data_IF_810748275908
#
_entry.id   IF_810748275908
#
_cell.length_a   1.000
_cell.length_b   1.000
_cell.length_c   1.000
_cell.angle_alpha   90.00
_cell.angle_beta   90.00
_cell.angle_gamma   90.00
#
_symmetry.space_group_name_H-M   'P 1'
#
loop_
_entity.id
_entity.type
_entity.pdbx_description
1 polymer ?
#
# COMPACT_ATOMS: atom_id res chain seq x y z
N UNK A 1 19.48 -21.68 -17.74
CA UNK A 1 18.73 -20.66 -17.53
C UNK A 1 19.72 -19.34 -16.93
N UNK A 2 19.76 -18.53 -17.75
CA UNK A 2 21.04 -17.38 -17.17
C UNK A 2 20.07 -16.43 -15.78
N UNK A 3 20.76 -16.41 -14.72
CA UNK A 3 20.29 -15.72 -13.67
C UNK A 3 20.19 -14.47 -13.69
N UNK A 4 18.93 -14.03 -12.86
CA UNK A 4 17.80 -13.12 -13.01
C UNK A 4 18.24 -12.41 -11.95
N UNK A 5 18.67 -11.00 -11.82
CA UNK A 5 18.78 -10.32 -10.25
C UNK A 5 17.41 -9.43 -10.38
N UNK A 6 16.48 -9.30 -9.27
CA UNK A 6 15.18 -8.55 -9.33
C UNK A 6 15.82 -7.52 -7.91
N UNK A 7 15.70 -6.26 -8.44
CA UNK A 7 16.10 -5.34 -7.14
C UNK A 7 14.51 -4.63 -7.34
N UNK A 8 14.25 -4.66 -5.84
CA UNK A 8 13.03 -3.76 -5.34
C UNK A 8 13.81 -2.71 -4.73
N UNK A 9 13.55 -1.42 -5.27
CA UNK A 9 13.70 -0.40 -4.25
C UNK A 9 12.55 0.58 -4.12
N UNK A 10 12.56 0.63 -2.87
CA UNK A 10 11.49 1.30 -2.24
C UNK A 10 11.68 2.08 -0.55
N UNK A 11 11.28 2.97 0.36
CA UNK A 11 11.76 3.13 1.54
C UNK A 11 10.58 2.96 2.10
N UNK A 12 9.53 1.98 1.77
CA UNK A 12 8.43 1.27 2.08
C UNK A 12 8.90 -0.29 2.16
N UNK A 13 8.26 -1.11 3.19
CA UNK A 13 8.53 -2.36 3.26
C UNK A 13 8.01 -3.32 1.99
N UNK A 14 8.58 -3.84 1.43
CA UNK A 14 7.40 -4.93 0.03
C UNK A 14 7.05 -5.37 0.35
N UNK A 15 5.69 -5.61 -0.27
CA UNK A 15 4.44 -6.02 -0.72
C UNK A 15 3.46 -4.94 -0.15
N UNK A 16 3.33 -4.67 1.39
CA UNK A 16 2.46 -3.75 1.76
C UNK A 16 2.61 -2.27 1.41
N UNK A 17 3.53 -2.37 1.25
CA UNK A 17 4.53 -0.60 0.14
C UNK A 17 3.64 0.62 1.64
N UNK A 18 4.20 1.75 1.18
CA UNK A 18 3.59 3.02 2.44
C UNK A 18 1.77 2.55 2.50
N UNK A 19 1.04 2.64 1.16
CA UNK A 19 -0.14 2.67 1.04
C UNK A 19 -1.09 1.62 2.08
N UNK A 20 -0.52 0.43 2.32
CA UNK A 20 -1.63 -0.73 2.78
C UNK A 20 -0.62 -1.10 4.59
N UNK A 21 0.24 0.00 4.74
CA UNK A 21 1.05 -0.47 6.02
C UNK A 21 0.10 -1.24 7.40
N UNK A 22 0.38 -2.35 7.34
CA UNK A 22 -0.74 -2.76 8.37
C UNK A 22 -1.02 -2.00 9.68
N UNK A 23 0.15 -1.13 10.14
CA UNK A 23 0.00 -0.06 11.23
C UNK A 23 -0.75 1.26 11.15
N UNK A 24 -2.26 1.53 9.80
CA UNK A 24 -2.67 2.22 10.04
C UNK A 24 -3.84 2.22 10.59
N UNK A 25 -4.74 3.05 10.41
CA UNK A 25 -6.33 2.64 11.52
C UNK A 25 -6.83 1.93 10.66
N UNK A 26 -7.65 1.04 11.47
CA UNK A 26 -8.70 0.06 11.59
C UNK A 26 -9.98 0.48 11.12
N UNK A 27 -10.24 1.54 10.91
CA UNK A 27 -11.65 2.20 10.36
C UNK A 27 -11.51 2.77 8.99
N UNK A 28 -10.04 2.69 8.66
CA UNK A 28 -10.26 2.46 7.04
C UNK A 28 -10.11 1.02 5.99
N UNK A 29 -11.28 1.19 5.59
CA UNK A 29 -11.64 -0.26 4.63
C UNK A 29 -11.44 -0.10 3.28
N UNK A 30 -10.99 -1.12 2.83
CA UNK A 30 -10.96 -1.58 1.28
C UNK A 30 -12.72 -1.20 0.75
N UNK A 31 -12.42 -0.85 -0.68
CA UNK A 31 -13.90 -0.61 -1.27
C UNK A 31 -13.72 -1.74 -2.36
N UNK A 32 -13.29 -2.64 -2.19
CA UNK A 32 -13.75 -4.03 -2.55
C UNK A 32 -13.96 -5.25 -1.50
N UNK A 33 -14.62 -5.97 -1.87
CA UNK A 33 -15.42 -7.06 -1.15
C UNK A 33 -13.73 -7.95 -0.64
N UNK A 34 -13.86 -8.88 0.00
CA UNK A 34 -12.55 -9.87 0.32
C UNK A 34 -12.53 -11.02 -0.41
N UNK A 35 -13.29 -11.86 -0.88
CA UNK A 35 -13.37 -12.70 -2.08
C UNK A 35 -13.02 -12.23 -3.30
N UNK A 36 -12.95 -10.60 -3.57
CA UNK A 36 -12.86 -10.61 -5.18
C UNK A 36 -11.45 -9.82 -4.95
N UNK A 37 -10.44 -9.41 -3.98
CA UNK A 37 -9.56 -9.42 -3.56
C UNK A 37 -8.19 -10.33 -3.65
N UNK A 38 -7.19 -10.18 -4.70
CA UNK A 38 -6.19 -11.48 -5.23
C UNK A 38 -5.07 -10.35 -5.84
N UNK A 39 -3.92 -10.48 -5.01
CA UNK A 39 -2.53 -10.30 -5.71
C UNK A 39 -2.25 -11.20 -7.10
N UNK A 40 -2.82 -12.59 -6.82
CA UNK A 40 -2.60 -13.48 -7.70
C UNK A 40 -3.14 -13.39 -8.95
N UNK A 41 -2.42 -14.48 -9.86
CA UNK A 41 -2.78 -14.24 -11.52
C UNK A 41 -4.15 -15.09 -11.81
N UNK A 42 -4.77 -14.94 -12.48
CA UNK A 42 -5.78 -16.07 -13.37
C UNK A 42 -6.15 -15.57 -14.80
N UNK A 43 -7.33 -16.44 -15.44
CA UNK A 43 -7.52 -16.41 -16.20
C UNK A 43 -7.95 -14.93 -16.97
N UNK A 44 -8.21 -14.00 -16.19
CA UNK A 44 -8.11 -12.16 -16.68
C UNK A 44 -6.30 -11.82 -17.45
N UNK A 45 -5.66 -12.38 -16.62
CA UNK A 45 -4.48 -11.81 -16.38
C UNK A 45 -3.47 -12.12 -17.94
N UNK A 46 -2.87 -11.94 -18.67
CA UNK A 46 -2.11 -11.78 -19.93
C UNK A 46 -0.72 -11.88 -19.72
N UNK A 47 -0.30 -13.40 -19.49
CA UNK A 47 1.54 -13.53 -19.32
C UNK A 47 1.35 -14.80 -20.17
N UNK A 48 2.97 -14.93 -20.11
CA UNK A 48 3.42 -16.12 -20.82
C UNK A 48 3.84 -17.08 -19.25
N UNK A 49 3.54 -17.70 -19.32
CA UNK A 49 3.64 -18.98 -18.23
C UNK A 49 2.95 -19.23 -17.60
N UNK A 50 2.92 -20.31 -16.77
CA UNK A 50 1.59 -20.73 -15.87
C UNK A 50 0.96 -19.59 -14.96
N UNK A 51 -0.22 -19.91 -14.97
CA UNK A 51 -1.16 -19.45 -13.86
C UNK A 51 -1.02 -19.70 -12.32
N UNK A 52 -0.53 -19.30 -11.34
CA UNK A 52 -0.76 -18.98 -10.17
C UNK A 52 -1.98 -18.55 -9.58
N UNK A 53 -2.97 -18.54 -9.17
CA UNK A 53 -4.24 -18.19 -8.85
C UNK A 53 -3.83 -17.99 -7.41
N UNK A 54 -3.56 -18.66 -6.08
CA UNK A 54 -3.37 -18.54 -4.59
C UNK A 54 -4.24 -18.46 -4.32
N UNK A 55 -4.60 -17.66 -3.23
CA UNK A 55 -5.61 -17.67 -2.44
C UNK A 55 -5.82 -16.13 -2.31
N UNK A 56 -7.36 -15.45 -2.89
CA UNK A 56 -7.81 -14.44 -2.19
C UNK A 56 -7.57 -13.90 -0.98
N UNK A 57 -7.57 -12.52 -0.79
CA UNK A 57 -7.83 -12.02 0.72
C UNK A 57 -8.63 -13.25 1.55
N UNK A 58 -10.12 -13.47 0.99
CA UNK A 58 -10.68 -14.11 2.05
C UNK A 58 -9.97 -15.81 2.30
N UNK A 59 -9.87 -16.15 1.55
CA UNK A 59 -8.94 -17.35 1.36
C UNK A 59 -7.98 -17.42 2.41
N UNK A 60 -6.92 -16.43 2.13
CA UNK A 60 -5.82 -16.39 2.81
C UNK A 60 -6.12 -16.29 4.83
N UNK A 61 -7.24 -14.93 5.08
CA UNK A 61 -7.61 -15.21 6.21
C UNK A 61 -8.29 -16.13 6.97
N UNK A 62 -8.68 -17.25 6.53
CA UNK A 62 -9.14 -18.41 6.55
C UNK A 62 -8.40 -19.44 7.00
N UNK A 63 -7.32 -19.53 5.94
CA UNK A 63 -6.14 -19.96 6.17
C UNK A 63 -5.15 -19.77 7.51
N UNK A 64 -5.26 -18.90 7.88
CA UNK A 64 -4.35 -18.30 8.30
C UNK A 64 -5.19 -18.70 10.05
N UNK A 65 -6.52 -18.45 10.10
CA UNK A 65 -7.59 -18.87 11.15
C UNK A 65 -6.80 -20.21 11.22
N UNK A 66 -7.42 -20.81 10.82
CA UNK A 66 -6.63 -22.34 10.73
C UNK A 66 -5.35 -23.09 10.26
N UNK A 67 -4.27 -22.04 10.73
CA UNK A 67 -3.70 -22.81 10.32
C UNK A 67 -2.62 -23.58 9.77
N UNK A 68 -3.40 -23.12 7.95
CA UNK A 68 -3.41 -24.39 7.26
C UNK A 68 -2.15 -23.04 5.90
N UNK A 69 -1.96 -22.21 6.32
CA UNK A 69 -0.71 -20.99 5.63
C UNK A 69 0.51 -22.06 5.59
N UNK A 70 0.98 -22.20 4.17
CA UNK A 70 2.29 -22.37 3.46
C UNK A 70 3.16 -21.39 3.98
N UNK A 71 4.59 -21.95 4.79
CA UNK A 71 5.70 -21.23 5.37
C UNK A 71 6.07 -19.71 4.69
N UNK A 72 5.04 -18.75 5.13
CA UNK A 72 6.36 -17.83 5.46
C UNK A 72 6.20 -17.92 7.00
N UNK A 73 7.33 -17.38 7.36
CA UNK A 73 7.92 -16.98 8.53
C UNK A 73 6.55 -16.24 9.32
N UNK A 74 6.00 -17.42 10.68
CA UNK A 74 5.06 -16.25 10.93
C UNK A 74 5.22 -15.20 11.58
N UNK A 75 4.53 -13.93 10.65
CA UNK A 75 4.54 -12.91 10.99
C UNK A 75 3.68 -12.85 12.00
N UNK A 76 3.99 -12.49 13.53
CA UNK A 76 3.50 -12.07 14.88
C UNK A 76 2.41 -11.48 14.64
N UNK A 77 1.08 -11.97 14.23
CA UNK A 77 -0.80 -11.25 13.34
C UNK A 77 -0.66 -10.76 14.81
N UNK A 78 -0.60 -9.70 15.51
CA UNK A 78 -1.52 -9.16 16.22
C UNK A 78 -3.34 -9.96 16.79
N UNK A 79 -3.33 -9.71 17.98
CA UNK A 79 -4.63 -10.40 18.30
C UNK A 79 -5.96 -9.76 17.62
N UNK A 80 -5.80 -8.76 17.16
CA UNK A 80 -6.74 -7.64 16.12
C UNK A 80 -6.84 -7.77 14.66
N UNK A 81 -5.68 -8.39 14.28
CA UNK A 81 -5.34 -8.88 12.99
C UNK A 81 -6.11 -10.57 12.60
N UNK A 82 -5.92 -11.35 13.90
CA UNK A 82 -6.20 -12.45 13.85
C UNK A 82 -7.96 -12.69 14.22
N UNK A 83 -8.64 -11.85 14.83
CA UNK A 83 -9.83 -11.21 15.15
C UNK A 83 -10.76 -10.73 14.19
N UNK A 84 -10.37 -9.72 13.25
CA UNK A 84 -11.38 -9.28 11.76
C UNK A 84 -10.98 -10.57 11.03
N UNK A 85 -9.35 -11.82 11.03
CA UNK A 85 -9.49 -12.12 10.19
C UNK A 85 -10.58 -13.86 10.76
N UNK A 86 -11.14 -13.62 11.54
CA UNK A 86 -11.74 -14.68 12.13
C UNK A 86 -13.25 -14.30 11.36
N UNK A 87 -13.44 -13.28 11.68
CA UNK A 87 -15.29 -12.43 11.58
C UNK A 87 -15.26 -12.15 10.76
N UNK A 88 -14.07 -12.12 9.36
CA UNK A 88 -14.11 -11.82 8.02
C UNK A 88 -15.64 -12.50 7.40
N UNK A 89 -16.31 -11.93 6.87
CA UNK A 89 -17.10 -13.11 5.29
C UNK A 89 -16.43 -12.70 3.99
N UNK A 90 -17.18 -13.36 3.07
CA UNK A 90 -16.40 -13.47 1.76
C UNK A 90 -16.95 -12.00 1.17
N UNK A 91 -18.20 -11.05 1.29
CA UNK A 91 -18.72 -10.32 1.17
C UNK A 91 -18.45 -8.84 1.98
N UNK A 92 -17.45 -9.23 3.02
CA UNK A 92 -17.03 -7.91 3.83
C UNK A 92 -15.86 -7.08 3.26
N UNK A 93 -15.97 -5.66 3.66
CA UNK A 93 -14.91 -4.74 3.18
C UNK A 93 -13.91 -4.72 4.07
N UNK A 94 -12.96 -5.55 4.08
CA UNK A 94 -11.48 -5.61 5.02
C UNK A 94 -10.99 -4.55 5.28
N UNK A 95 -10.52 -4.66 6.71
CA UNK A 95 -9.37 -2.84 6.80
C UNK A 95 -8.38 -3.04 5.74
N UNK A 96 -8.08 -2.27 5.42
CA UNK A 96 -6.62 -1.71 4.81
C UNK A 96 -5.74 -1.81 5.42
N UNK A 97 -5.55 -2.25 6.21
CA UNK A 97 -4.63 -2.66 7.58
C UNK A 97 -4.44 -4.62 7.35
N UNK A 98 -5.28 -5.28 7.42
CA UNK A 98 -5.38 -6.36 7.08
C UNK A 98 -5.17 -6.68 5.52
N UNK A 99 -5.34 -5.62 4.63
CA UNK A 99 -4.89 -6.17 3.23
C UNK A 99 -3.44 -6.13 2.86
N UNK A 100 -2.60 -5.00 3.92
CA UNK A 100 -1.39 -4.67 4.45
C UNK A 100 -0.72 -5.91 4.69
N UNK A 101 -1.66 -6.65 5.45
CA UNK A 101 -0.84 -8.64 6.08
C UNK A 101 -0.65 -9.48 5.02
N UNK A 102 -1.74 -9.02 4.22
CA UNK A 102 -1.68 -10.39 2.99
C UNK A 102 -0.79 -9.97 2.06
N UNK A 103 -0.51 -8.91 1.43
CA UNK A 103 0.64 -8.23 0.35
C UNK A 103 1.55 -8.68 1.53
N UNK A 104 2.19 -8.51 2.55
CA UNK A 104 3.35 -9.12 3.18
C UNK A 104 3.58 -10.34 3.37
N UNK A 105 2.79 -11.21 3.08
CA UNK A 105 3.03 -12.65 3.47
C UNK A 105 2.57 -13.12 1.87
N UNK A 106 1.99 -12.80 1.09
CA UNK A 106 2.07 -13.01 -0.40
C UNK A 106 3.40 -12.69 -1.09
N UNK A 107 4.04 -11.72 -0.80
CA UNK A 107 5.51 -10.49 -1.50
C UNK A 107 6.31 -11.97 -0.46
N UNK A 108 6.43 -12.48 0.68
CA UNK A 108 7.12 -13.03 1.34
C UNK A 108 6.74 -14.69 0.20
N UNK A 109 5.98 -14.91 0.24
CA UNK A 109 5.53 -16.44 -0.52
C UNK A 109 6.34 -16.46 -2.02
N UNK A 110 6.21 -15.35 -2.67
CA UNK A 110 6.53 -15.01 -3.89
C UNK A 110 8.41 -15.31 -3.74
N UNK A 111 8.99 -14.60 -2.96
CA UNK A 111 10.28 -15.10 -2.86
C UNK A 111 10.71 -16.09 -2.78
N UNK A 112 10.24 -16.47 -1.90
CA UNK A 112 10.30 -17.93 -1.06
C UNK A 112 10.59 -18.74 -2.37
N UNK A 113 9.27 -19.01 -3.18
CA UNK A 113 8.91 -19.71 -4.47
C UNK A 113 9.37 -19.69 -5.40
N UNK A 114 10.84 -18.59 -5.53
CA UNK A 114 10.84 -18.13 -6.72
C UNK A 114 12.10 -19.21 -7.37
N UNK A 115 11.80 -19.27 -8.92
CA UNK A 115 13.20 -20.45 -9.27
C UNK A 115 14.38 -19.99 -9.05
N UNK A 116 15.06 -21.40 -8.81
CA UNK A 116 16.85 -21.00 -8.52
C UNK A 116 17.57 -20.09 -9.15
N UNK A 117 17.17 -19.95 -10.76
CA UNK A 117 17.77 -18.86 -11.17
C UNK A 117 17.98 -17.76 -11.31
N UNK A 118 16.39 -17.58 -10.22
CA UNK A 118 16.17 -15.28 -9.87
C UNK A 118 16.64 -15.13 -8.39
N UNK A 119 17.19 -14.25 -8.49
CA UNK A 119 17.12 -13.67 -6.93
C UNK A 119 16.35 -12.57 -6.79
N UNK A 120 16.09 -12.29 -5.61
CA UNK A 120 15.48 -11.09 -5.10
C UNK A 120 16.41 -9.97 -3.98
N UNK A 121 16.51 -9.24 -4.10
CA UNK A 121 16.92 -8.00 -3.32
C UNK A 121 16.43 -6.70 -2.95
N UNK A 122 16.07 -6.64 -1.84
CA UNK A 122 15.23 -5.31 -1.14
C UNK A 122 16.24 -4.19 -0.70
N UNK A 123 15.61 -2.83 -1.49
CA UNK A 123 16.61 -1.44 -1.07
C UNK A 123 15.25 -0.97 -0.47
N UNK A 124 15.37 -0.78 0.87
CA UNK A 124 14.96 0.00 2.09
C UNK A 124 15.15 1.51 1.74
N UNK A 125 15.01 2.14 0.55
CA UNK A 125 16.11 3.44 -0.08
C UNK A 125 15.21 3.70 -0.82
N UNK A 126 15.06 5.19 -1.43
CA UNK A 126 14.26 5.83 -2.40
C UNK A 126 15.49 6.00 -3.44
N UNK A 127 15.05 5.56 -4.45
CA UNK A 127 15.29 6.02 -5.80
C UNK A 127 15.54 7.40 -6.09
N UNK A 128 15.94 7.87 -6.34
CA UNK A 128 16.53 9.69 -6.55
C UNK A 128 16.98 9.89 -8.06
N UNK A 129 17.33 9.00 -9.16
CA UNK A 129 17.59 9.16 -10.31
C UNK A 129 17.68 7.89 -10.65
N UNK A 130 17.33 7.98 -12.28
CA UNK A 130 17.39 7.16 -13.67
C UNK A 130 18.45 7.48 -14.74
N UNK A 131 19.45 6.86 -14.84
CA UNK A 131 20.47 7.33 -15.70
C UNK A 131 20.83 6.28 -16.85
N UNK A 132 20.35 6.43 -18.21
CA UNK A 132 21.06 5.24 -19.46
C UNK A 132 21.76 5.44 -19.70
N UNK A 133 23.04 4.33 -19.29
CA UNK A 133 24.13 4.48 -19.44
C UNK A 133 24.57 3.85 -21.22
N UNK A 134 23.74 4.68 -21.80
CA UNK A 134 24.53 4.79 -23.44
C UNK A 134 24.57 6.27 -24.49
N UNK A 135 25.77 6.71 -24.90
CA UNK A 135 25.38 7.62 -25.79
C UNK A 135 25.20 6.99 -27.30
N UNK A 136 24.06 7.41 -27.65
CA UNK A 136 23.77 6.92 -29.60
C UNK A 136 22.41 6.09 -29.45
N UNK A 137 22.16 5.73 -28.62
CA UNK A 137 20.01 5.41 -29.05
C UNK A 137 20.06 3.83 -29.57
N UNK A 138 20.68 3.12 -28.72
CA UNK A 138 20.01 1.59 -28.48
C UNK A 138 20.53 0.96 -26.94
N UNK A 139 19.33 0.58 -26.36
CA UNK A 139 19.21 -0.15 -24.87
C UNK A 139 20.70 -0.56 -24.33
N UNK A 140 21.57 0.61 -23.94
CA UNK A 140 22.81 0.80 -22.54
C UNK A 140 22.11 0.23 -21.38
N UNK A 141 22.84 -0.44 -20.73
CA UNK A 141 22.41 -0.33 -19.05
C UNK A 141 21.84 0.33 -18.43
N UNK A 142 21.07 0.44 -17.74
CA UNK A 142 20.60 1.05 -16.53
C UNK A 142 21.23 1.39 -15.24
N UNK A 143 21.18 2.77 -14.88
CA UNK A 143 22.05 2.74 -13.70
C UNK A 143 20.52 3.78 -12.95
N UNK A 144 20.73 3.36 -11.45
CA UNK A 144 19.76 3.75 -10.38
C UNK A 144 20.72 4.38 -9.23
N UNK A 145 20.38 5.75 -9.11
CA UNK A 145 20.98 6.20 -7.92
C UNK A 145 19.88 6.10 -6.58
N UNK A 146 20.66 5.86 -5.16
CA UNK A 146 19.46 6.03 -4.57
C UNK A 146 19.95 6.87 -3.44
N UNK A 147 18.87 7.59 -2.72
CA UNK A 147 19.28 8.79 -1.66
C UNK A 147 20.33 8.74 -1.02
N UNK A 148 21.04 7.50 -0.67
CA UNK A 148 21.81 7.59 0.27
C UNK A 148 23.26 7.50 -0.46
N UNK A 149 23.21 7.73 -1.75
CA UNK A 149 24.35 7.69 -2.70
C UNK A 149 24.59 6.30 -3.04
N UNK A 150 24.27 5.31 -2.93
CA UNK A 150 24.31 3.97 -3.61
C UNK A 150 23.76 4.26 -5.03
N UNK A 151 24.41 3.67 -5.97
CA UNK A 151 24.42 3.09 -7.21
C UNK A 151 24.24 1.54 -7.84
N UNK A 152 23.02 1.35 -8.38
CA UNK A 152 22.70 -0.02 -8.68
C UNK A 152 22.88 0.41 -9.99
N UNK A 153 24.08 -0.24 -11.06
CA UNK A 153 24.64 -0.63 -12.31
C UNK A 153 24.60 -1.39 -12.88
N UNK A 154 24.37 -1.70 -14.44
CA UNK A 154 24.03 -2.99 -14.91
C UNK A 154 22.92 -3.77 -15.28
N UNK A 155 21.80 -2.25 -14.75
CA UNK A 155 20.67 -2.78 -15.47
C UNK A 155 19.92 -3.57 -16.78
N UNK A 156 19.71 -4.11 -16.76
CA UNK A 156 19.46 -4.54 -18.08
C UNK A 156 17.95 -4.27 -18.70
N UNK A 157 16.80 -3.75 -17.19
CA UNK A 157 15.67 -2.83 -17.35
C UNK A 157 15.19 -2.04 -16.59
N UNK A 158 14.85 -1.40 -16.29
CA UNK A 158 14.04 -0.53 -15.50
C UNK A 158 12.52 -0.80 -15.43
N UNK A 159 11.51 -1.37 -14.00
CA UNK A 159 10.25 -0.72 -14.14
C UNK A 159 9.98 -0.22 -13.18
N UNK A 160 9.19 1.26 -13.68
CA UNK A 160 8.81 2.52 -12.96
C UNK A 160 7.32 1.85 -12.15
N UNK A 161 7.22 0.85 -11.26
CA UNK A 161 5.87 0.82 -10.23
C UNK A 161 5.84 1.77 -9.02
N UNK A 162 5.79 2.92 -9.62
CA UNK A 162 5.46 3.85 -8.42
C UNK A 162 4.46 4.09 -7.83
N UNK A 163 3.70 3.65 -8.78
CA UNK A 163 2.05 3.73 -8.13
C UNK A 163 1.78 5.77 -8.39
N UNK A 164 1.32 5.55 -6.93
CA UNK A 164 0.61 7.45 -7.05
C UNK A 164 1.99 7.88 -6.08
N UNK A 165 2.15 9.41 -6.73
CA UNK A 165 3.20 10.21 -5.96
C UNK A 165 2.90 11.45 -5.37
N UNK A 166 3.22 11.78 -4.50
CA UNK A 166 2.85 13.16 -4.00
C UNK A 166 2.37 13.86 -4.86
N UNK A 167 1.45 14.82 -5.23
CA UNK A 167 0.80 15.99 -6.16
C UNK A 167 1.35 16.87 -5.26
N UNK A 168 1.90 17.94 -6.44
CA UNK A 168 2.10 19.60 -6.10
C UNK A 168 0.62 20.30 -5.31
N UNK A 169 0.69 21.18 -4.92
CA UNK A 169 -0.55 21.83 -4.90
C UNK A 169 -0.69 22.82 -5.64
N UNK A 170 -2.09 22.50 -6.11
CA UNK A 170 -2.65 23.58 -6.85
C UNK A 170 -2.78 24.93 -6.61
N UNK A 171 -2.87 25.93 -7.23
CA UNK A 171 -3.14 28.08 -7.01
C UNK A 171 -3.96 28.12 -5.88
N UNK A 172 -5.53 27.16 -6.34
CA UNK A 172 -6.44 26.83 -5.13
C UNK A 172 -5.63 26.24 -3.62
N UNK A 173 -5.22 25.82 -3.68
CA UNK A 173 -4.55 24.61 -2.30
C UNK A 173 -3.98 25.66 -1.58
N UNK A 174 -2.82 26.13 -2.50
CA UNK A 174 -2.01 27.03 -1.85
C UNK A 174 -2.80 28.68 -1.15
N UNK A 175 -3.82 28.97 -1.89
CA UNK A 175 -4.69 29.92 -1.44
C UNK A 175 -5.45 29.77 -0.44
N UNK A 176 -5.80 28.21 0.02
CA UNK A 176 -6.93 28.00 1.15
C UNK A 176 -5.79 27.66 2.49
N UNK A 177 -4.38 27.48 1.91
CA UNK A 177 -3.46 27.18 3.02
C UNK A 177 -3.03 28.85 3.96
N UNK A 178 -2.77 29.51 2.72
CA UNK A 178 -2.46 31.29 3.11
C UNK A 178 -3.70 31.81 3.45
N UNK A 179 -4.63 31.41 3.30
CA UNK A 179 -5.99 32.27 4.33
C UNK A 179 -5.92 31.21 5.20
N UNK A 180 -6.03 30.26 5.62
CA UNK A 180 -6.21 29.59 7.08
C UNK A 180 -5.24 30.17 7.83
N UNK A 181 -3.82 29.87 7.12
CA UNK A 181 -3.16 30.42 8.32
C UNK A 181 -2.90 32.28 8.68
N UNK A 182 -3.60 33.21 7.45
CA UNK A 182 -3.52 34.41 8.07
C UNK A 182 -5.15 34.44 9.05
N UNK A 183 -5.85 33.46 9.02
CA UNK A 183 -6.95 33.67 9.87
C UNK A 183 -7.50 32.62 10.87
N UNK A 184 -6.23 32.06 11.49
CA UNK A 184 -6.14 31.37 12.57
C UNK A 184 -7.10 30.04 12.67
N UNK A 185 -6.94 29.45 11.08
CA UNK A 185 -8.10 28.69 11.13
C UNK A 185 -6.87 27.22 10.24
N UNK A 186 -7.65 25.96 10.39
CA UNK A 186 -6.50 24.51 10.33
C UNK A 186 -6.88 24.49 8.91
N UNK A 187 -6.30 24.46 7.85
CA UNK A 187 -6.38 24.22 6.82
C UNK A 187 -5.73 22.54 6.69
N UNK A 188 -5.95 21.52 5.55
CA UNK A 188 -5.32 19.88 5.54
C UNK A 188 -6.06 19.94 4.32
N UNK A 189 -4.62 19.99 3.20
CA UNK A 189 -4.57 19.57 1.99
C UNK A 189 -4.70 18.60 1.96
N UNK A 190 -4.97 18.62 0.50
CA UNK A 190 -5.37 16.65 -0.08
C UNK A 190 -3.98 15.99 0.19
N UNK A 191 -4.69 14.73 1.15
CA UNK A 191 -3.45 13.81 1.63
C UNK A 191 -4.42 12.25 1.38
N UNK A 192 -3.83 11.15 1.55
CA UNK A 192 -4.08 10.29 1.87
C UNK A 192 -4.76 10.02 3.00
N UNK A 193 -5.85 9.62 4.04
CA UNK A 193 -6.19 9.81 5.06
C UNK A 193 -5.67 9.13 6.43
N UNK A 194 -5.08 7.94 5.99
CA UNK A 194 -4.06 7.25 6.73
C UNK A 194 -2.83 7.64 6.97
N UNK A 195 -2.26 9.39 6.58
CA UNK A 195 -0.95 9.70 6.74
C UNK A 195 -1.64 11.42 7.33
N UNK A 196 -2.66 11.34 7.60
CA UNK A 196 -3.06 12.80 8.48
C UNK A 196 -3.00 12.81 9.81
N UNK A 197 -2.70 13.66 10.14
CA UNK A 197 -2.86 13.88 12.03
C UNK A 197 -3.94 14.62 11.82
N UNK A 198 -5.05 14.41 13.06
CA UNK A 198 -6.41 14.69 12.73
C UNK A 198 -6.05 15.25 14.36
N UNK A 199 -4.98 15.02 15.58
CA UNK A 199 -5.44 14.86 16.73
C UNK A 199 -5.69 16.55 17.14
N UNK A 200 -5.04 17.58 16.31
CA UNK A 200 -5.21 18.96 16.89
C UNK A 200 -6.55 19.31 16.45
N UNK A 201 -7.76 18.29 15.98
CA UNK A 201 -9.33 19.19 15.86
C UNK A 201 -9.84 18.60 16.66
N UNK A 202 -10.65 19.16 17.95
CA UNK A 202 -10.75 19.07 18.87
C UNK A 202 -12.11 18.50 19.28
N UNK A 203 -12.80 17.89 20.20
CA UNK A 203 -14.52 17.31 19.90
C UNK A 203 -14.98 18.84 20.40
N UNK A 204 -16.38 18.84 19.21
CA UNK A 204 -17.03 20.39 18.99
C UNK A 204 -16.54 21.10 18.23
N UNK A 205 -15.56 21.01 17.54
CA UNK A 205 -14.95 21.55 16.75
C UNK A 205 -15.68 21.38 15.12
N UNK A 206 -16.39 22.64 13.90
CA UNK A 206 -16.80 22.66 13.02
C UNK A 206 -15.77 22.13 12.13
N UNK A 207 -15.86 21.06 11.44
CA UNK A 207 -15.25 20.47 10.26
C UNK A 207 -15.99 20.73 8.92
N UNK A 208 -15.47 21.12 7.78
CA UNK A 208 -15.80 21.15 6.64
C UNK A 208 -14.94 19.95 5.92
N UNK A 209 -15.62 18.76 5.51
CA UNK A 209 -14.79 18.02 4.44
C UNK A 209 -15.14 18.57 2.70
N UNK A 210 -14.25 18.85 2.36
CA UNK A 210 -14.32 19.14 0.87
C UNK A 210 -14.02 17.87 0.03
N UNK A 211 -15.08 17.29 -0.65
CA UNK A 211 -15.08 16.16 -1.69
C UNK A 211 -16.27 15.37 -1.61
N UNK A 212 -16.33 14.16 -2.17
CA UNK A 212 -16.80 12.85 -1.83
C UNK A 212 -16.51 11.91 -2.27
N UNK A 213 -15.20 11.72 -2.69
CA UNK A 213 -14.46 10.73 -3.04
C UNK A 213 -14.46 10.03 -1.87
N UNK A 214 -13.43 8.77 -2.30
CA UNK A 214 -13.54 7.37 -0.93
C UNK A 214 -12.97 7.99 -0.03
N UNK A 215 -11.91 8.72 0.04
CA UNK A 215 -11.12 9.63 1.10
C UNK A 215 -12.31 10.63 2.07
N UNK A 216 -13.43 11.20 1.11
CA UNK A 216 -14.56 11.79 2.30
C UNK A 216 -15.30 10.66 3.19
N UNK A 217 -15.58 9.31 2.68
CA UNK A 217 -16.17 8.29 3.82
C UNK A 217 -14.98 7.91 4.89
N UNK A 218 -13.59 8.02 4.47
CA UNK A 218 -12.39 7.83 5.39
C UNK A 218 -12.33 8.95 6.49
N UNK A 219 -13.06 10.12 5.95
CA UNK A 219 -12.68 11.28 7.09
C UNK A 219 -13.90 11.38 7.48
N UNK A 220 -15.08 10.58 7.62
CA UNK A 220 -16.31 10.45 8.29
C UNK A 220 -16.04 9.12 9.49
N UNK A 221 -15.50 8.28 9.11
CA UNK A 221 -15.13 7.16 9.58
C UNK A 221 -14.27 7.65 10.93
N UNK A 222 -13.23 8.24 10.55
CA UNK A 222 -12.16 8.68 11.35
C UNK A 222 -12.55 9.89 12.15
N UNK A 223 -13.44 10.51 11.97
CA UNK A 223 -14.45 11.81 12.68
C UNK A 223 -15.51 10.84 13.92
N UNK A 224 -16.34 10.31 13.45
CA UNK A 224 -17.29 9.42 14.09
C UNK A 224 -17.05 8.68 14.69
N UNK A 225 -16.66 7.35 14.54
CA UNK A 225 -16.52 5.80 14.99
C UNK A 225 -15.01 5.72 15.49
N UNK A 226 -13.81 6.50 14.51
CA UNK A 226 -12.67 6.84 15.06
C UNK A 226 -12.53 7.60 16.73
N UNK A 227 -13.53 7.92 16.87
CA UNK A 227 -13.54 9.12 18.29
C UNK A 227 -14.61 7.91 19.03
N UNK A 228 -14.69 7.13 19.16
CA UNK A 228 -16.00 6.01 20.03
C UNK A 228 -17.51 6.95 19.66
N UNK A 229 -17.80 7.39 18.61
CA UNK A 229 -18.88 7.64 17.88
C UNK A 229 -19.64 6.30 16.99
N UNK A 230 -20.83 6.47 17.25
CA UNK A 230 -22.12 4.88 16.55
C UNK A 230 -23.42 5.81 15.68
N UNK A 231 -23.40 5.13 14.77
CA UNK A 231 -24.53 5.02 13.66
C UNK A 231 -25.70 4.51 14.59
N UNK A 232 -27.16 5.06 14.91
CA UNK A 232 -27.86 4.66 15.18
C UNK A 232 -29.00 4.81 13.75
N UNK A 233 -29.86 3.69 13.44
CA UNK A 233 -31.17 3.73 12.66
C UNK A 233 -32.50 4.20 13.60
N UNK A 234 -32.41 5.27 12.70
CA UNK A 234 -33.92 6.41 13.52
C UNK A 234 -35.04 6.68 12.53
#
# INVERSE_FOLDING_TARGET
>A
WDTVTVHVVDPDPPGSGRVWRPTQSRHLLMNTVSSQVTVYTDASVRIDGPLDEGPSLYEWAKALVSHTLEAAPQAGYDDGVLAEARRLGPDSYPTRALYGCYLTWAFQRVVAGAAAHVTGRTHPVRAVALHDDTPGGSTGEQTIVLEDGTRLTGLSAVVLAQGHVPAQLSDTERKLTEYAESSGLTYLAPANPADVDLSGIRPGETVLLRGLGLNFFDYMALFTQGRGGVYEEV
#
